data_IF_372883503473
#
_entry.id   IF_372883503473
#
_cell.length_a   1.000
_cell.length_b   1.000
_cell.length_c   1.000
_cell.angle_alpha   90.00
_cell.angle_beta   90.00
_cell.angle_gamma   90.00
#
_symmetry.space_group_name_H-M   'P 1'
#
loop_
_entity.id
_entity.type
_entity.pdbx_description
1 polymer ?
#
# COMPACT_ATOMS: atom_id res chain seq x y z
N UNK A 1 -46.80 8.35 -55.96
CA UNK A 1 -46.88 8.74 -54.28
C UNK A 1 -45.77 7.95 -53.98
N UNK A 2 -44.35 8.51 -53.62
CA UNK A 2 -43.89 7.87 -52.85
C UNK A 2 -43.60 8.17 -51.49
N UNK A 3 -43.18 7.11 -50.78
CA UNK A 3 -43.14 6.94 -49.18
C UNK A 3 -42.32 7.23 -48.69
N UNK A 4 -41.38 8.04 -48.14
CA UNK A 4 -40.15 8.15 -47.53
C UNK A 4 -40.10 7.69 -46.24
N UNK A 5 -39.28 6.53 -46.18
CA UNK A 5 -39.28 5.65 -44.65
C UNK A 5 -38.12 6.40 -44.08
N UNK A 6 -38.45 7.17 -43.12
CA UNK A 6 -37.02 7.68 -42.56
C UNK A 6 -36.68 6.89 -41.16
N UNK A 7 -35.53 6.02 -41.54
CA UNK A 7 -35.02 5.19 -40.84
C UNK A 7 -33.91 6.04 -39.53
N UNK A 8 -34.85 6.15 -38.28
CA UNK A 8 -34.09 6.61 -37.34
C UNK A 8 -32.98 5.93 -36.53
N UNK A 9 -32.21 5.63 -36.77
CA UNK A 9 -30.62 5.31 -36.32
C UNK A 9 -31.14 5.80 -34.81
N UNK A 10 -31.09 5.25 -33.84
CA UNK A 10 -30.84 5.33 -32.21
C UNK A 10 -29.36 4.61 -31.95
N UNK A 11 -28.49 5.58 -31.71
CA UNK A 11 -27.15 5.30 -31.12
C UNK A 11 -27.31 5.15 -29.86
N UNK A 12 -27.50 3.96 -28.81
CA UNK A 12 -27.34 3.78 -27.60
C UNK A 12 -25.93 4.38 -27.36
N UNK A 13 -25.71 4.93 -26.90
CA UNK A 13 -24.44 5.57 -26.35
C UNK A 13 -23.96 4.35 -25.11
N UNK A 14 -23.32 3.58 -25.54
CA UNK A 14 -23.15 2.69 -24.29
C UNK A 14 -21.39 3.50 -23.29
N UNK A 15 -22.05 4.14 -22.34
CA UNK A 15 -21.21 4.81 -21.62
C UNK A 15 -20.58 3.74 -20.72
N UNK A 16 -19.52 3.66 -21.00
CA UNK A 16 -18.17 2.42 -19.95
C UNK A 16 -18.26 3.28 -19.11
N UNK A 17 -18.82 3.28 -17.82
CA UNK A 17 -18.34 3.58 -16.61
C UNK A 17 -17.12 3.28 -15.94
N UNK A 18 -15.76 3.54 -16.42
CA UNK A 18 -14.75 2.86 -16.25
C UNK A 18 -14.59 2.61 -14.38
N UNK A 19 -14.42 1.98 -13.97
CA UNK A 19 -14.77 1.74 -12.55
C UNK A 19 -13.04 2.35 -12.05
N UNK A 20 -12.72 3.45 -12.01
CA UNK A 20 -11.11 3.78 -12.00
C UNK A 20 -10.56 2.96 -10.36
N UNK A 21 -9.19 1.99 -10.77
CA UNK A 21 -9.27 1.88 -9.97
C UNK A 21 -7.94 2.51 -8.71
N UNK A 22 -8.25 2.04 -7.89
CA UNK A 22 -7.72 3.04 -6.72
C UNK A 22 -6.12 2.69 -6.79
N UNK A 23 -5.62 3.88 -7.02
CA UNK A 23 -4.39 3.72 -6.99
C UNK A 23 -3.32 4.72 -5.88
N UNK A 24 -2.23 4.00 -5.51
CA UNK A 24 -1.23 4.93 -4.80
C UNK A 24 -0.07 5.34 -5.61
N UNK A 25 -0.50 5.99 -6.93
CA UNK A 25 0.30 6.84 -7.54
C UNK A 25 0.54 8.24 -6.98
N UNK A 26 1.74 8.63 -7.30
CA UNK A 26 1.74 10.44 -6.80
C UNK A 26 1.95 10.19 -5.14
N UNK A 27 1.63 9.47 -4.54
CA UNK A 27 1.56 9.61 -2.81
C UNK A 27 3.71 9.80 -2.40
N UNK A 28 3.36 10.67 -1.78
CA UNK A 28 4.41 11.32 -1.03
C UNK A 28 4.06 11.23 0.51
N UNK A 29 5.05 10.36 0.90
CA UNK A 29 5.49 9.59 2.09
C UNK A 29 7.10 10.57 2.85
N UNK A 30 7.02 10.44 4.08
CA UNK A 30 8.75 10.29 4.61
C UNK A 30 9.03 8.97 5.12
N UNK A 31 9.97 8.71 5.01
CA UNK A 31 11.23 8.13 5.36
C UNK A 31 11.51 8.68 6.74
N UNK A 32 12.30 7.33 7.77
CA UNK A 32 12.62 7.73 8.82
C UNK A 32 14.02 8.98 9.29
N UNK A 33 14.44 9.13 8.01
CA UNK A 33 15.28 10.31 8.05
C UNK A 33 14.53 11.50 7.39
N UNK A 34 13.17 11.64 8.20
CA UNK A 34 12.42 12.73 7.62
C UNK A 34 12.47 13.31 5.65
N UNK A 35 12.52 12.50 5.03
CA UNK A 35 13.14 12.68 3.98
C UNK A 35 11.49 12.48 3.18
N UNK A 36 11.01 13.32 2.17
CA UNK A 36 9.88 12.94 0.92
C UNK A 36 10.47 11.94 0.38
N UNK A 37 9.27 10.74 0.02
CA UNK A 37 9.69 9.91 -0.59
C UNK A 37 8.67 9.68 -1.46
N UNK A 38 8.49 9.82 -3.04
CA UNK A 38 7.50 9.29 -3.80
C UNK A 38 7.16 7.86 -4.05
N UNK A 39 6.21 6.98 -3.85
CA UNK A 39 5.80 5.75 -4.15
C UNK A 39 5.87 5.37 -4.97
N UNK A 40 5.88 6.16 -6.38
CA UNK A 40 6.27 6.23 -7.36
C UNK A 40 7.62 5.42 -7.88
N UNK A 41 8.53 5.93 -7.17
CA UNK A 41 10.35 4.61 -7.08
C UNK A 41 9.62 3.85 -7.48
N UNK A 42 8.41 3.03 -6.51
CA UNK A 42 8.48 1.35 -6.75
C UNK A 42 7.60 1.04 -7.79
N UNK A 43 7.47 1.76 -9.05
CA UNK A 43 6.44 1.34 -10.25
C UNK A 43 7.86 0.00 -10.60
N UNK A 44 6.61 -0.76 -11.70
CA UNK A 44 8.05 -1.43 -12.52
C UNK A 44 7.71 -2.92 -11.85
N UNK A 45 7.46 -3.13 -10.46
CA UNK A 45 7.27 -4.36 -9.46
C UNK A 45 5.91 -4.34 -8.82
N UNK A 46 5.40 -5.32 -9.07
CA UNK A 46 4.54 -5.96 -7.43
C UNK A 46 5.21 -5.37 -6.69
N UNK A 47 3.98 -4.89 -5.55
CA UNK A 47 4.49 -4.05 -4.00
C UNK A 47 4.02 -4.88 -3.01
N UNK A 48 4.36 -5.43 -2.26
CA UNK A 48 3.76 -5.78 -0.60
C UNK A 48 3.66 -4.67 0.34
N UNK A 49 3.32 -4.33 0.91
CA UNK A 49 3.26 -2.95 2.02
C UNK A 49 2.15 -3.54 3.14
N UNK A 50 3.10 -3.56 4.24
CA UNK A 50 2.72 -3.80 5.51
C UNK A 50 2.44 -2.46 6.47
N UNK A 51 1.15 -2.55 6.96
CA UNK A 51 0.45 -1.09 7.75
C UNK A 51 0.86 -1.89 8.71
N UNK A 52 1.65 -0.97 10.05
CA UNK A 52 1.45 -1.88 11.38
C UNK A 52 1.99 0.07 12.13
N UNK A 53 2.03 -0.77 13.62
CA UNK A 53 1.78 0.39 14.24
C UNK A 53 2.90 0.14 16.09
N UNK A 54 3.42 0.69 16.21
CA UNK A 54 4.19 0.88 17.25
C UNK A 54 3.95 -0.20 18.82
N UNK A 55 2.36 0.52 19.02
CA UNK A 55 1.54 -0.01 19.83
C UNK A 55 1.17 -1.68 19.75
N UNK A 56 0.98 -1.88 18.17
CA UNK A 56 0.46 -3.22 18.08
C UNK A 56 1.41 -4.40 18.13
N UNK A 57 1.11 -5.37 19.45
CA UNK A 57 2.19 -6.56 19.83
C UNK A 57 2.35 -7.36 18.48
N UNK A 58 1.31 -8.22 17.72
CA UNK A 58 1.29 -8.61 16.55
C UNK A 58 1.97 -8.22 15.34
N UNK A 59 2.01 -6.99 15.29
CA UNK A 59 2.95 -6.26 14.17
C UNK A 59 4.26 -6.24 14.65
N UNK A 60 4.87 -6.10 15.52
CA UNK A 60 5.71 -6.32 16.57
C UNK A 60 7.06 -7.30 16.57
N UNK A 61 5.73 -8.58 16.63
CA UNK A 61 6.08 -10.03 16.82
C UNK A 61 6.53 -10.50 15.33
N UNK A 62 6.40 -10.03 14.17
CA UNK A 62 6.51 -9.96 12.95
C UNK A 62 7.31 -9.41 12.16
N UNK A 63 7.88 -8.34 13.19
CA UNK A 63 9.34 -7.22 12.26
C UNK A 63 10.11 -8.52 11.64
N UNK A 64 10.88 -9.29 12.44
CA UNK A 64 11.46 -10.34 12.37
C UNK A 64 11.81 -11.00 10.91
N UNK A 65 10.53 -11.44 10.70
CA UNK A 65 10.01 -11.84 9.30
C UNK A 65 10.20 -11.06 8.03
N UNK A 66 9.63 -9.77 8.52
CA UNK A 66 9.37 -8.78 7.33
C UNK A 66 10.94 -8.19 6.74
N UNK A 67 11.81 -8.14 8.48
CA UNK A 67 13.24 -7.78 8.05
C UNK A 67 13.96 -8.84 7.11
N UNK A 68 13.75 -10.18 7.65
CA UNK A 68 13.66 -11.23 6.53
C UNK A 68 13.75 -11.31 5.32
N UNK A 69 12.26 -11.22 4.94
CA UNK A 69 11.81 -11.40 3.83
C UNK A 69 11.85 -10.05 2.89
N UNK A 70 12.93 -8.99 3.67
CA UNK A 70 12.92 -7.13 2.86
C UNK A 70 13.84 -8.03 2.17
N UNK A 71 15.07 -8.45 3.09
CA UNK A 71 16.73 -8.90 2.65
C UNK A 71 16.63 -9.53 1.56
N UNK A 72 15.58 -10.53 1.62
CA UNK A 72 16.02 -12.09 0.47
C UNK A 72 15.73 -11.47 -1.15
N UNK A 73 16.70 -11.52 -1.53
CA UNK A 73 17.05 -11.44 -3.06
C UNK A 73 16.39 -12.02 -4.07
N UNK A 74 16.18 -12.88 -3.96
CA UNK A 74 15.18 -14.21 -4.55
C UNK A 74 13.45 -13.51 -5.12
N UNK A 75 12.89 -12.91 -4.42
CA UNK A 75 11.57 -12.07 -4.40
C UNK A 75 11.99 -11.47 -5.79
N UNK A 76 10.53 -11.43 -6.64
CA UNK A 76 10.30 -10.74 -7.62
C UNK A 76 9.34 -9.53 -7.15
N UNK A 77 9.54 -9.26 -6.05
CA UNK A 77 8.70 -8.10 -5.44
C UNK A 77 9.15 -6.99 -4.84
N UNK A 78 8.76 -6.00 -4.22
CA UNK A 78 9.30 -5.15 -3.39
C UNK A 78 8.37 -5.22 -1.71
N UNK A 79 9.21 -4.92 -0.95
CA UNK A 79 8.65 -5.46 0.39
C UNK A 79 8.61 -3.61 1.16
N UNK A 80 8.07 -2.68 1.20
CA UNK A 80 7.81 -1.66 2.50
C UNK A 80 7.00 -1.77 3.37
N UNK A 81 7.28 -1.23 4.27
CA UNK A 81 6.42 -0.54 5.71
C UNK A 81 6.08 0.44 5.95
N UNK A 82 4.62 0.77 6.19
CA UNK A 82 4.11 1.57 6.30
C UNK A 82 4.10 2.27 7.60
N UNK A 83 3.91 2.97 8.21
CA UNK A 83 3.48 3.61 9.73
C UNK A 83 2.59 4.88 9.22
N UNK A 84 1.45 5.56 10.63
CA UNK A 84 0.54 6.61 10.19
C UNK A 84 0.86 7.72 11.73
N UNK A 85 2.05 8.12 11.63
CA UNK A 85 2.48 8.77 13.03
C UNK A 85 0.86 9.79 13.74
N UNK A 86 0.78 9.51 14.19
CA UNK A 86 -0.34 10.77 15.22
C UNK A 86 -1.75 10.24 14.98
N UNK A 87 -1.36 9.49 13.82
CA UNK A 87 -3.04 8.72 13.77
C UNK A 87 -3.50 7.23 14.57
N UNK A 88 -4.86 7.05 14.27
CA UNK A 88 -4.65 5.53 15.42
C UNK A 88 -4.13 5.30 16.31
N UNK A 89 -3.78 5.95 17.34
CA UNK A 89 -2.83 5.74 18.72
C UNK A 89 -1.53 5.89 18.51
N UNK A 90 -0.73 6.28 17.28
CA UNK A 90 0.49 5.77 16.60
C UNK A 90 1.03 7.46 17.18
N UNK A 91 2.41 6.70 17.91
CA UNK A 91 3.17 8.08 18.23
C UNK A 91 3.46 9.34 17.37
N UNK A 92 3.51 10.56 17.42
CA UNK A 92 3.94 11.46 16.78
C UNK A 92 5.07 11.56 15.68
N UNK A 93 5.69 11.88 14.74
CA UNK A 93 6.26 11.38 13.64
C UNK A 93 7.80 11.40 14.03
N UNK A 94 8.11 12.58 15.61
CA UNK A 94 9.67 12.55 16.23
C UNK A 94 9.88 11.18 17.23
N UNK A 95 8.46 11.08 17.86
CA UNK A 95 8.86 9.92 18.68
C UNK A 95 8.86 8.42 18.47
N UNK A 96 8.26 8.59 17.00
CA UNK A 96 8.21 7.53 16.09
C UNK A 96 9.62 6.78 16.23
N UNK A 97 10.15 7.74 15.17
CA UNK A 97 11.55 7.92 14.27
C UNK A 97 12.58 7.49 15.49
N UNK A 98 12.32 8.35 16.48
CA UNK A 98 13.30 7.90 18.12
C UNK A 98 13.07 6.34 18.53
N UNK A 99 12.53 5.86 18.80
CA UNK A 99 12.01 4.52 19.11
C UNK A 99 12.06 3.72 18.09
N UNK A 100 11.51 3.69 16.37
CA UNK A 100 12.37 2.58 15.60
C UNK A 100 13.73 2.51 15.86
N UNK A 101 14.47 3.62 15.71
CA UNK A 101 15.79 3.54 15.69
C UNK A 101 16.24 2.88 16.80
N UNK A 102 15.51 2.40 17.85
CA UNK A 102 16.31 1.70 19.03
C UNK A 102 16.04 0.14 18.08
N UNK A 103 14.85 -0.25 17.73
CA UNK A 103 15.35 -1.40 16.88
C UNK A 103 15.76 -2.22 16.32
N UNK A 104 16.60 -1.24 15.52
CA UNK A 104 17.61 -1.61 14.96
C UNK A 104 17.76 -2.83 13.66
N UNK A 105 16.25 -2.43 13.35
CA UNK A 105 16.38 -3.56 11.86
C UNK A 105 17.21 -2.93 10.64
N UNK A 106 17.53 -3.59 9.74
CA UNK A 106 18.97 -3.13 8.89
C UNK A 106 17.87 -3.24 7.49
N UNK A 107 17.22 -4.06 6.90
CA UNK A 107 16.64 -4.62 5.95
C UNK A 107 15.15 -4.05 5.38
N UNK A 108 14.27 -3.34 6.37
CA UNK A 108 12.76 -2.77 6.94
C UNK A 108 13.16 -1.41 5.85
N UNK A 109 12.39 -1.27 4.94
CA UNK A 109 11.68 0.01 4.38
C UNK A 109 10.29 0.46 5.43
N UNK A 110 10.79 1.74 6.04
CA UNK A 110 9.93 2.40 6.76
C UNK A 110 9.27 3.38 5.96
N UNK A 111 8.20 3.78 5.89
CA UNK A 111 7.40 5.34 5.10
C UNK A 111 6.36 5.38 6.65
N UNK A 112 6.18 7.24 6.47
CA UNK A 112 5.67 7.55 7.25
C UNK A 112 4.17 8.07 6.71
N UNK A 113 3.44 7.74 6.59
CA UNK A 113 1.66 7.96 6.35
C UNK A 113 1.07 9.08 7.21
N UNK A 114 1.64 10.69 7.69
CA UNK A 114 1.46 11.37 8.61
C UNK A 114 0.32 12.11 8.69
N UNK A 115 -0.54 12.04 6.89
CA UNK A 115 -1.51 12.49 6.32
C UNK A 115 -2.73 11.15 5.88
N UNK A 116 -2.32 9.85 6.64
CA UNK A 116 -3.32 9.21 6.18
C UNK A 116 -3.76 8.84 4.84
N UNK A 117 -3.09 9.27 3.88
CA UNK A 117 -3.66 9.26 2.47
C UNK A 117 -3.52 7.40 2.62
N UNK A 118 -2.42 6.97 2.72
CA UNK A 118 -2.49 5.58 2.45
C UNK A 118 -3.73 4.62 3.23
N UNK A 119 -3.94 4.69 4.49
CA UNK A 119 -5.18 4.53 5.17
C UNK A 119 -6.32 4.52 4.32
N UNK A 120 -6.65 5.74 3.83
CA UNK A 120 -7.94 6.59 3.09
C UNK A 120 -8.26 5.43 1.69
N UNK A 121 -7.44 5.74 1.18
CA UNK A 121 -7.12 4.87 -0.22
C UNK A 121 -7.31 3.26 -0.09
N UNK A 122 -6.52 2.69 0.71
CA UNK A 122 -6.35 1.18 0.71
C UNK A 122 -7.60 0.71 2.09
N UNK A 123 -7.98 1.58 2.51
CA UNK A 123 -9.49 1.63 3.21
C UNK A 123 -8.76 0.89 4.22
N UNK A 124 -7.95 0.91 5.16
CA UNK A 124 -7.02 0.06 6.24
C UNK A 124 -7.96 0.55 7.61
N UNK A 125 -8.49 -0.49 8.23
CA UNK A 125 -9.45 -0.62 9.00
C UNK A 125 -8.55 -0.52 10.38
N UNK A 126 -7.75 -0.99 10.66
CA UNK A 126 -6.94 -1.65 11.97
C UNK A 126 -5.20 -2.12 11.36
N UNK A 127 -4.79 -2.64 12.57
CA UNK A 127 -3.48 -3.12 12.02
C UNK A 127 -3.25 -4.63 12.89
N UNK A 128 -2.42 -5.30 12.42
CA UNK A 128 -1.63 -5.02 11.28
C UNK A 128 -2.07 -5.54 10.00
N UNK A 129 -2.18 -4.62 8.55
CA UNK A 129 -2.71 -4.82 6.92
C UNK A 129 -1.93 -4.81 6.40
N UNK A 130 -2.35 -5.99 5.51
CA UNK A 130 -1.13 -5.87 4.27
C UNK A 130 -2.20 -5.19 3.07
N UNK A 131 -1.82 -4.32 2.22
CA UNK A 131 -2.17 -3.97 0.70
C UNK A 131 -0.95 -4.78 -0.32
N UNK A 132 -1.62 -5.11 -1.30
CA UNK A 132 -1.27 -5.79 -2.51
C UNK A 132 -0.92 -4.62 -3.45
N UNK A 133 -0.01 -4.07 -4.00
CA UNK A 133 -0.35 -3.43 -5.39
C UNK A 133 0.40 -4.42 -6.68
N UNK A 134 -0.28 -3.54 -7.88
CA UNK A 134 0.26 -3.75 -8.90
C UNK A 134 1.68 -3.50 -9.28
N UNK A 135 2.05 -3.83 -10.67
CA UNK A 135 3.65 -2.95 -11.45
C UNK A 135 3.33 -1.69 -11.64
N UNK A 136 1.62 -0.96 -11.44
CA UNK A 136 1.35 0.71 -11.45
C UNK A 136 0.82 1.48 -10.37
N UNK A 137 1.15 1.05 -9.17
CA UNK A 137 0.77 0.59 -8.12
C UNK A 137 -1.08 1.24 -7.79
N UNK A 138 -1.75 0.18 -8.59
CA UNK A 138 -2.97 0.29 -8.17
C UNK A 138 -2.87 -0.82 -6.94
N UNK A 139 -4.03 -0.62 -6.29
CA UNK A 139 -4.15 -1.42 -5.24
C UNK A 139 -4.76 -3.13 -5.86
N UNK A 140 -4.36 -3.90 -5.61
CA UNK A 140 -5.26 -5.14 -5.72
C UNK A 140 -5.85 -5.69 -5.03
N UNK A 141 -5.39 -5.80 -3.58
CA UNK A 141 -6.06 -6.10 -2.60
C UNK A 141 -5.92 -5.10 -1.27
N UNK A 142 -6.60 -5.47 -0.26
CA UNK A 142 -6.38 -5.02 1.04
C UNK A 142 -6.75 -5.84 2.11
N UNK A 143 -5.72 -6.71 2.52
CA UNK A 143 -6.52 -7.57 4.00
C UNK A 143 -5.76 -7.13 5.39
N UNK A 144 -6.77 -7.54 6.59
CA UNK A 144 -6.24 -7.21 7.75
C UNK A 144 -5.69 -8.29 8.31
N UNK A 145 -5.26 -8.16 9.25
CA UNK A 145 -4.04 -9.03 10.31
C UNK A 145 -2.95 -9.60 9.33
N UNK A 146 -2.13 -10.53 10.86
CA UNK A 146 -0.80 -11.01 10.30
C UNK A 146 -0.66 -12.17 9.07
N UNK A 147 -0.25 -11.54 7.80
CA UNK A 147 0.43 -12.75 7.13
C UNK A 147 1.81 -12.91 7.41
N UNK A 148 2.08 -14.00 7.32
CA UNK A 148 3.80 -14.79 6.98
C UNK A 148 4.21 -14.45 5.94
N UNK A 149 5.44 -14.91 5.46
CA UNK A 149 6.26 -14.69 4.81
C UNK A 149 5.77 -15.55 3.31
N UNK A 150 5.56 -17.00 3.49
CA UNK A 150 4.65 -17.81 2.91
C UNK A 150 3.42 -17.36 2.18
N UNK A 151 2.47 -17.01 2.75
CA UNK A 151 1.62 -15.51 2.60
C UNK A 151 1.65 -14.79 1.31
N UNK A 152 2.60 -14.05 2.00
CA UNK A 152 2.49 -12.61 1.14
C UNK A 152 3.84 -13.01 -0.40
N UNK A 153 4.39 -14.10 -0.26
CA UNK A 153 4.91 -14.91 -1.45
C UNK A 153 4.12 -15.16 -2.46
N UNK A 154 2.94 -15.57 -1.66
CA UNK A 154 1.50 -16.36 -2.12
C UNK A 154 0.25 -15.66 -2.76
N UNK A 155 0.37 -14.57 -2.18
CA UNK A 155 -0.54 -13.45 -2.62
C UNK A 155 -0.02 -12.37 -3.23
N UNK A 156 1.48 -12.40 -3.48
CA UNK A 156 2.00 -11.50 -4.73
C UNK A 156 2.44 -11.88 -5.77
N UNK A 157 2.37 -13.60 -6.13
CA UNK A 157 2.47 -13.92 -7.15
C UNK A 157 1.73 -13.72 -8.14
#
# INVERSE_FOLDING_TARGET
>A
MKKLIAIITIMLGFSITAFGNITLQGVQLKDINNKTVSLDKYKGKKVYIKMWASWCPLCLSSLNEINSLSADKNKNFTVITIVSPGLKGEKPTDKFIQWYKGLNYKNITVLLDEKGTVIKRAKVLGYPANIILDSNLNIISTSQGHMNAGQIKGAVK
#
